data_IF_415852838810
#
_entry.id   IF_415852838810
#
_cell.length_a   1.000
_cell.length_b   1.000
_cell.length_c   1.000
_cell.angle_alpha   90.00
_cell.angle_beta   90.00
_cell.angle_gamma   90.00
#
_symmetry.space_group_name_H-M   'P 1'
#
loop_
_entity.id
_entity.type
_entity.pdbx_description
1 polymer ?
#
# COMPACT_ATOMS: atom_id res chain seq x y z
N UNK A 1 -53.03 -44.09 -15.63
CA UNK A 1 -52.91 -42.67 -16.20
C UNK A 1 -52.37 -42.11 -15.04
N UNK A 2 -50.83 -41.80 -14.97
CA UNK A 2 -50.61 -40.70 -15.52
C UNK A 2 -51.35 -39.42 -15.24
N UNK A 3 -50.18 -38.46 -14.25
CA UNK A 3 -48.84 -38.58 -14.58
C UNK A 3 -48.38 -37.40 -13.10
N UNK A 4 -46.89 -37.48 -13.50
CA UNK A 4 -45.79 -36.85 -12.38
C UNK A 4 -45.81 -34.95 -12.84
N UNK A 5 -45.89 -34.52 -11.85
CA UNK A 5 -46.01 -33.05 -12.47
C UNK A 5 -45.04 -32.30 -11.07
N UNK A 6 -44.21 -32.76 -11.09
CA UNK A 6 -42.76 -31.99 -11.07
C UNK A 6 -43.14 -30.52 -9.80
N UNK A 7 -41.72 -30.74 -8.71
CA UNK A 7 -41.61 -29.96 -7.22
C UNK A 7 -40.80 -28.89 -8.27
N UNK A 8 -41.54 -27.75 -7.80
CA UNK A 8 -40.41 -26.38 -8.28
C UNK A 8 -39.88 -26.22 -7.24
N UNK A 9 -38.08 -26.47 -8.04
CA UNK A 9 -37.38 -26.26 -7.11
C UNK A 9 -37.16 -24.68 -6.51
N UNK A 10 -37.29 -24.58 -5.14
CA UNK A 10 -37.00 -23.39 -5.06
C UNK A 10 -35.40 -23.44 -5.37
N UNK A 11 -34.86 -22.23 -6.55
CA UNK A 11 -33.84 -21.66 -6.91
C UNK A 11 -33.24 -20.88 -6.03
N UNK A 12 -32.29 -21.68 -5.54
CA UNK A 12 -31.81 -20.95 -4.28
C UNK A 12 -30.69 -20.70 -5.63
N UNK A 13 -30.77 -19.17 -5.77
CA UNK A 13 -30.10 -18.03 -6.81
C UNK A 13 -28.73 -17.73 -5.42
N UNK A 14 -27.76 -19.59 -5.43
CA UNK A 14 -26.32 -18.95 -4.75
C UNK A 14 -25.67 -18.19 -5.85
N UNK A 15 -25.92 -16.51 -5.68
CA UNK A 15 -24.93 -15.87 -5.63
C UNK A 15 -23.68 -16.28 -5.18
N UNK A 16 -23.09 -16.83 -5.92
CA UNK A 16 -21.41 -17.09 -5.21
C UNK A 16 -20.76 -15.74 -5.33
N UNK A 17 -21.40 -14.62 -4.46
CA UNK A 17 -20.30 -13.60 -3.62
C UNK A 17 -18.54 -15.07 -3.56
N UNK A 18 -18.38 -14.77 -4.80
CA UNK A 18 -16.72 -15.24 -3.97
C UNK A 18 -16.13 -14.07 -2.96
N UNK A 19 -16.75 -14.16 -1.39
CA UNK A 19 -16.16 -13.58 -0.29
C UNK A 19 -15.32 -14.44 -0.05
N UNK A 20 -14.10 -13.99 -0.95
CA UNK A 20 -12.60 -14.29 -0.36
C UNK A 20 -12.57 -13.79 0.92
N UNK A 21 -12.94 -14.77 1.93
CA UNK A 21 -12.63 -14.54 3.16
C UNK A 21 -11.03 -14.05 3.63
N UNK A 22 -10.61 -13.30 3.84
CA UNK A 22 -9.13 -13.16 4.25
C UNK A 22 -9.41 -14.22 5.09
N UNK A 23 -7.86 -14.79 5.13
CA UNK A 23 -7.66 -15.48 6.90
C UNK A 23 -7.04 -14.21 7.59
N UNK A 24 -6.74 -14.95 9.07
CA UNK A 24 -6.82 -14.26 9.87
C UNK A 24 -5.46 -13.93 9.98
N UNK A 25 -4.23 -14.00 9.42
CA UNK A 25 -2.88 -13.67 9.20
C UNK A 25 -3.23 -12.42 7.95
N UNK A 26 -3.88 -12.31 7.38
CA UNK A 26 -4.13 -11.23 5.97
C UNK A 26 -5.26 -10.26 6.66
N UNK A 27 -5.93 -10.67 7.66
CA UNK A 27 -7.21 -9.69 7.66
C UNK A 27 -5.75 -8.28 9.10
N UNK A 28 -4.70 -9.29 9.74
CA UNK A 28 -3.84 -8.34 10.30
C UNK A 28 -2.82 -7.84 9.87
N UNK A 29 -2.63 -8.21 8.71
CA UNK A 29 -1.67 -7.17 7.90
C UNK A 29 -2.90 -6.34 7.09
N UNK A 30 -3.72 -6.63 6.72
CA UNK A 30 -5.16 -5.71 6.22
C UNK A 30 -5.04 -4.68 7.30
N UNK A 31 -5.35 -4.75 8.46
CA UNK A 31 -5.73 -3.66 8.98
C UNK A 31 -4.48 -3.28 9.72
N UNK A 32 -3.48 -3.46 9.49
CA UNK A 32 -2.36 -2.83 9.43
C UNK A 32 -1.62 -1.83 8.75
N UNK A 33 -2.20 -2.54 7.43
CA UNK A 33 -1.49 -1.79 6.03
C UNK A 33 -2.81 -0.52 6.12
N UNK A 34 -4.39 -0.80 6.48
CA UNK A 34 -5.03 0.56 6.91
C UNK A 34 -4.84 1.10 7.81
N UNK A 35 -4.29 0.97 9.06
CA UNK A 35 -3.83 1.77 9.68
C UNK A 35 -2.84 2.39 9.33
N UNK A 36 -1.77 2.61 8.78
CA UNK A 36 -0.66 2.91 8.57
C UNK A 36 -1.06 4.02 7.33
N UNK A 37 -1.66 3.35 6.01
CA UNK A 37 -2.02 4.10 4.95
C UNK A 37 -2.89 5.28 5.36
N UNK A 38 -3.86 5.48 6.39
CA UNK A 38 -4.52 5.95 7.35
C UNK A 38 -4.01 7.46 7.98
N UNK A 39 -2.52 6.80 9.29
CA UNK A 39 -1.50 7.87 9.52
C UNK A 39 -0.88 8.91 8.54
N UNK A 40 -0.67 8.10 7.05
CA UNK A 40 -0.31 8.84 6.09
C UNK A 40 -0.80 9.74 5.37
N UNK A 41 -1.98 9.38 5.31
CA UNK A 41 -3.17 10.10 4.47
C UNK A 41 -3.69 11.80 5.49
N UNK A 42 -3.73 11.22 6.78
CA UNK A 42 -4.12 12.73 7.86
C UNK A 42 -2.53 13.60 7.84
N UNK A 43 -1.52 13.01 6.88
CA UNK A 43 -0.46 14.06 7.18
C UNK A 43 0.11 14.13 8.44
N UNK A 44 -0.03 12.63 9.45
CA UNK A 44 0.79 12.26 10.85
C UNK A 44 2.30 11.98 10.42
N UNK A 45 3.22 12.55 9.72
CA UNK A 45 4.10 12.24 9.16
C UNK A 45 5.11 11.93 10.48
N UNK A 46 5.39 12.41 11.53
CA UNK A 46 6.25 11.96 12.64
C UNK A 46 5.58 10.38 13.43
N UNK A 47 4.29 10.62 13.35
CA UNK A 47 3.87 8.96 13.81
C UNK A 47 3.86 7.94 13.09
N UNK A 48 4.05 8.05 11.46
CA UNK A 48 4.14 7.18 10.42
C UNK A 48 5.63 6.71 10.58
N UNK A 49 6.61 7.48 10.93
CA UNK A 49 7.94 7.33 11.33
C UNK A 49 8.22 6.74 12.64
N UNK A 50 7.46 6.63 13.36
CA UNK A 50 7.57 5.80 14.81
C UNK A 50 6.98 4.68 15.11
N UNK A 51 5.44 4.63 14.13
CA UNK A 51 4.86 3.80 14.53
C UNK A 51 4.16 2.89 13.00
N UNK A 52 4.86 3.63 12.13
CA UNK A 52 4.23 2.72 10.77
C UNK A 52 5.01 2.35 9.96
N UNK A 53 5.82 2.85 9.52
CA UNK A 53 7.34 2.44 8.60
C UNK A 53 7.49 1.47 9.40
N UNK A 54 9.11 0.88 8.51
CA UNK A 54 9.76 -0.57 8.97
C UNK A 54 10.78 0.70 9.27
N UNK A 55 12.05 -0.12 9.71
CA UNK A 55 13.03 0.73 10.42
C UNK A 55 14.12 0.54 9.13
N UNK A 56 13.73 0.02 8.00
CA UNK A 56 14.36 -0.04 7.01
C UNK A 56 14.04 1.64 5.94
N UNK A 57 12.95 1.81 5.86
CA UNK A 57 12.50 2.86 5.39
C UNK A 57 12.62 4.40 6.19
N UNK A 58 13.08 4.03 7.45
CA UNK A 58 13.29 5.15 8.83
C UNK A 58 14.49 6.41 8.26
N UNK A 59 15.38 4.80 8.14
CA UNK A 59 16.87 4.87 8.05
C UNK A 59 17.09 5.83 6.73
N UNK A 60 16.52 4.94 5.40
CA UNK A 60 16.41 5.82 4.28
C UNK A 60 15.90 6.84 4.31
N UNK A 61 15.20 7.45 4.56
CA UNK A 61 14.77 8.78 4.83
C UNK A 61 15.66 9.92 5.62
N UNK A 62 16.07 9.12 6.87
CA UNK A 62 16.99 9.96 7.45
C UNK A 62 18.53 10.25 6.37
N UNK A 63 18.75 9.12 6.30
CA UNK A 63 20.14 9.42 5.10
C UNK A 63 19.91 10.21 4.09
N UNK A 64 18.80 10.10 3.57
CA UNK A 64 18.49 11.07 2.34
C UNK A 64 17.97 12.27 2.79
N UNK A 65 17.32 12.95 3.86
CA UNK A 65 17.52 13.95 4.65
C UNK A 65 19.26 14.76 4.77
N UNK A 66 20.08 13.95 5.60
CA UNK A 66 21.19 14.36 5.74
C UNK A 66 22.20 14.93 4.19
N UNK A 67 22.01 14.09 3.06
CA UNK A 67 22.39 14.30 2.12
C UNK A 67 21.59 15.63 1.48
N UNK A 68 20.63 15.72 1.47
CA UNK A 68 19.78 16.65 1.15
C UNK A 68 20.15 17.62 2.04
N UNK A 69 19.90 17.88 2.69
CA UNK A 69 20.47 19.30 3.72
C UNK A 69 22.10 19.77 3.81
N UNK A 70 22.97 18.68 3.74
CA UNK A 70 24.00 18.63 2.80
C UNK A 70 24.40 19.28 1.66
N UNK A 71 22.91 19.85 0.81
CA UNK A 71 23.38 20.38 -0.22
C UNK A 71 22.81 21.43 -0.13
N UNK A 72 22.15 21.90 0.68
CA UNK A 72 21.59 23.34 1.10
C UNK A 72 20.43 23.43 0.79
N UNK A 73 19.33 22.25 0.41
CA UNK A 73 18.04 22.30 0.15
C UNK A 73 17.36 22.27 1.64
N UNK A 74 16.59 23.93 1.37
CA UNK A 74 15.32 23.56 2.41
C UNK A 74 13.88 22.82 2.63
N UNK A 75 13.58 22.52 3.56
CA UNK A 75 12.47 21.72 3.50
C UNK A 75 13.02 20.29 3.47
N UNK A 76 13.87 19.10 3.95
CA UNK A 76 14.65 18.07 3.84
C UNK A 76 15.67 17.88 5.23
N UNK A 77 15.09 18.94 6.14
CA UNK A 77 15.96 18.93 7.16
C UNK A 77 15.70 17.62 8.44
N UNK A 78 14.46 16.76 7.91
CA UNK A 78 14.37 15.96 8.67
C UNK A 78 13.49 14.54 7.83
N UNK A 79 13.77 13.26 8.35
CA UNK A 79 13.47 12.40 7.60
C UNK A 79 11.81 12.28 7.63
N UNK A 80 10.85 13.20 8.48
CA UNK A 80 9.28 14.03 8.15
C UNK A 80 9.15 14.32 6.99
N UNK A 81 9.73 15.72 6.82
CA UNK A 81 10.34 16.66 5.92
C UNK A 81 10.07 16.00 4.74
N UNK A 82 11.24 15.12 4.57
CA UNK A 82 11.47 13.82 3.30
C UNK A 82 10.26 13.25 2.94
N UNK A 83 9.67 12.27 4.47
CA UNK A 83 8.55 11.78 3.92
C UNK A 83 7.30 12.38 3.39
N UNK A 84 7.02 13.65 3.34
CA UNK A 84 5.86 14.40 2.97
C UNK A 84 6.49 14.80 1.38
N UNK A 85 7.51 15.05 1.35
CA UNK A 85 7.43 15.12 -0.02
C UNK A 85 7.67 13.93 -0.92
N UNK A 86 8.41 13.01 -0.44
CA UNK A 86 7.58 11.44 -1.40
C UNK A 86 6.84 10.90 -1.44
N UNK A 87 5.74 10.92 0.01
CA UNK A 87 4.50 10.59 -0.52
C UNK A 87 3.80 11.26 -1.27
N UNK A 88 3.86 11.86 -1.14
CA UNK A 88 2.58 13.33 -2.63
C UNK A 88 3.31 12.72 -3.78
N UNK A 89 4.91 12.76 -4.03
CA UNK A 89 5.13 12.16 -5.41
C UNK A 89 4.97 10.55 -5.69
N UNK A 90 5.02 9.80 -5.02
CA UNK A 90 5.28 8.18 -4.98
C UNK A 90 4.16 7.48 -4.02
N UNK A 91 3.92 7.86 -3.57
CA UNK A 91 2.68 7.24 -3.52
C UNK A 91 1.28 7.25 -3.49
N UNK A 92 0.47 6.39 -3.80
CA UNK A 92 -0.47 6.44 -4.21
C UNK A 92 -1.72 5.28 -3.27
N UNK A 93 -2.57 5.62 -2.59
CA UNK A 93 -3.13 4.47 -1.69
C UNK A 93 -4.47 4.56 -2.19
N UNK A 94 -4.86 5.19 -3.42
CA UNK A 94 -6.36 5.35 -3.93
C UNK A 94 -6.62 3.63 -4.86
N UNK A 95 -7.80 3.15 -3.96
CA UNK A 95 -7.94 1.95 -4.67
C UNK A 95 -8.33 0.75 -3.30
N UNK A 96 -8.80 -0.01 -3.84
CA UNK A 96 -8.90 -1.65 -3.21
C UNK A 96 -7.79 -2.21 -3.01
N UNK A 97 -7.84 -2.62 -1.62
CA UNK A 97 -6.68 -3.88 -1.46
C UNK A 97 -7.18 -5.13 -2.03
N UNK A 98 -6.89 -5.89 -3.32
CA UNK A 98 -7.47 -6.78 -3.85
C UNK A 98 -6.59 -8.55 -3.45
N UNK A 99 -5.30 -7.84 -3.32
CA UNK A 99 -4.43 -9.15 -2.83
C UNK A 99 -3.21 -8.95 -1.52
N UNK A 100 -3.26 -10.05 -1.18
CA UNK A 100 -2.25 -10.09 0.56
C UNK A 100 -1.64 -11.57 -0.23
N UNK A 101 -0.13 -11.22 0.00
CA UNK A 101 0.79 -12.54 -0.40
C UNK A 101 1.57 -12.31 1.07
N UNK A 102 1.29 -13.30 1.92
CA UNK A 102 2.26 -13.28 3.11
C UNK A 102 3.55 -14.51 2.85
N UNK A 103 4.68 -14.02 3.17
CA UNK A 103 5.61 -15.10 2.84
C UNK A 103 6.72 -14.70 4.38
N UNK A 104 6.32 -15.73 5.31
CA UNK A 104 7.48 -15.57 6.71
C UNK A 104 6.84 -14.05 7.43
N UNK A 105 7.77 -13.30 7.39
CA UNK A 105 7.76 -11.97 8.28
C UNK A 105 7.74 -10.65 7.04
N UNK A 106 7.35 -11.03 5.68
CA UNK A 106 6.93 -9.94 4.62
C UNK A 106 5.57 -10.50 3.79
N UNK A 107 4.94 -9.13 3.65
CA UNK A 107 3.38 -9.22 3.23
C UNK A 107 3.67 -8.52 2.00
N UNK A 108 3.62 -8.78 0.43
CA UNK A 108 3.34 -8.06 -0.68
C UNK A 108 1.36 -7.53 -0.53
N UNK A 109 1.01 -6.32 -0.59
CA UNK A 109 0.06 -6.11 -0.64
C UNK A 109 -0.02 -5.14 -2.49
N UNK A 110 -1.32 -5.93 -2.83
CA UNK A 110 -2.00 -4.89 -4.10
C UNK A 110 -3.37 -4.23 -3.88
N UNK A 111 -2.64 -3.39 -3.96
CA UNK A 111 -3.69 -1.94 -4.24
C UNK A 111 -4.49 -1.63 -6.08
N UNK A 112 -5.85 -1.77 -5.73
CA UNK A 112 -6.73 -1.74 -7.23
C UNK A 112 -7.06 -1.14 -7.44
N UNK A 113 -7.06 0.08 -8.33
CA UNK A 113 -7.31 1.43 -8.47
C UNK A 113 -9.54 1.48 -8.88
N UNK A 114 -10.14 1.74 -7.66
CA UNK A 114 -11.36 2.13 -8.45
C UNK A 114 -11.83 2.24 -9.59
N UNK A 115 -12.43 1.36 -10.75
CA UNK A 115 -13.19 1.72 -11.83
C UNK A 115 -14.62 2.71 -11.50
N UNK A 116 -14.16 3.54 -11.95
CA UNK A 116 -14.89 4.84 -11.23
C UNK A 116 -16.07 5.26 -12.65
N UNK A 117 -16.09 4.43 -13.85
CA UNK A 117 -16.62 4.31 -15.08
C UNK A 117 -15.35 5.62 -15.89
N UNK A 118 -14.57 6.07 -15.54
CA UNK A 118 -13.39 6.84 -16.38
C UNK A 118 -12.39 6.50 -17.07
N UNK A 119 -12.50 6.33 -18.01
CA UNK A 119 -11.27 5.62 -18.93
C UNK A 119 -9.50 6.20 -18.73
N UNK A 120 -9.59 5.88 -17.35
CA UNK A 120 -8.23 5.19 -16.53
C UNK A 120 -8.02 4.17 -15.62
N UNK A 121 -7.56 3.22 -16.78
CA UNK A 121 -7.02 2.16 -16.19
C UNK A 121 -5.34 2.28 -15.63
N UNK A 122 -5.42 3.06 -14.53
CA UNK A 122 -4.40 3.14 -13.44
C UNK A 122 -3.95 1.55 -12.98
N UNK A 123 -1.97 1.34 -13.43
CA UNK A 123 -2.22 0.17 -12.91
C UNK A 123 -2.33 -0.13 -11.50
N UNK A 124 -2.12 -1.33 -10.61
CA UNK A 124 -2.50 -1.75 -9.28
C UNK A 124 -1.20 -1.11 -8.52
N UNK A 125 -1.45 -0.36 -7.40
CA UNK A 125 0.08 -0.45 -6.55
C UNK A 125 0.25 -1.33 -6.06
N UNK A 126 1.40 -1.86 -5.90
CA UNK A 126 2.15 -3.12 -4.96
C UNK A 126 2.63 -2.00 -3.66
N UNK A 127 2.88 -2.61 -2.26
CA UNK A 127 3.10 -2.36 -0.89
C UNK A 127 3.51 -3.51 -0.64
N UNK A 128 4.50 -3.49 0.14
CA UNK A 128 5.15 -4.13 1.08
C UNK A 128 5.28 -3.63 2.62
N UNK A 129 4.64 -5.14 3.30
CA UNK A 129 4.81 -5.00 5.03
C UNK A 129 5.78 -5.59 4.96
N UNK A 130 6.41 -5.21 6.45
CA UNK A 130 7.58 -6.09 7.29
C UNK A 130 7.15 -6.31 8.73
N UNK A 131 7.24 -7.40 9.59
CA UNK A 131 6.86 -7.86 10.84
C UNK A 131 8.16 -7.54 11.24
N UNK A 132 7.93 -6.50 12.30
CA UNK A 132 9.10 -6.29 13.31
C UNK A 132 8.48 -6.08 14.57
N UNK A 133 9.71 -7.16 15.84
CA UNK A 133 9.12 -6.79 16.62
C UNK A 133 7.37 -7.16 16.67
N UNK A 134 6.80 -8.35 16.25
CA UNK A 134 5.39 -8.37 16.10
C UNK A 134 4.36 -7.70 15.91
N UNK A 135 4.88 -6.79 15.04
CA UNK A 135 3.97 -5.63 14.16
C UNK A 135 4.15 -5.51 13.24
N UNK A 136 2.92 -5.55 12.29
CA UNK A 136 3.32 -5.46 11.08
C UNK A 136 2.99 -3.37 10.50
N UNK A 137 4.20 -3.45 9.56
CA UNK A 137 5.05 -2.22 9.53
C UNK A 137 5.22 -1.99 8.08
N UNK A 138 5.31 -0.62 7.16
CA UNK A 138 4.93 -0.60 5.88
C UNK A 138 6.79 -0.61 5.70
N UNK A 139 7.03 -0.86 4.34
CA UNK A 139 8.35 -0.76 4.09
C UNK A 139 7.77 0.35 2.20
N UNK A 140 8.61 1.62 2.75
CA UNK A 140 8.27 2.53 1.51
C UNK A 140 9.49 2.57 0.53
N UNK A 141 10.70 1.91 1.03
CA UNK A 141 12.27 1.94 0.40
C UNK A 141 12.10 1.83 -0.89
N UNK A 142 11.34 0.67 -1.25
CA UNK A 142 11.47 0.18 -2.52
C UNK A 142 10.28 1.28 -3.53
N UNK A 143 9.54 1.66 -3.09
CA UNK A 143 8.74 2.40 -3.49
C UNK A 143 9.39 3.83 -4.21
N UNK A 144 10.12 4.81 -2.96
CA UNK A 144 10.71 5.77 -3.20
C UNK A 144 11.81 5.53 -3.96
N UNK A 145 13.09 4.83 -3.77
CA UNK A 145 14.19 4.22 -5.01
C UNK A 145 13.78 3.98 -6.26
N UNK A 146 12.41 3.37 -6.40
CA UNK A 146 11.97 3.02 -7.81
C UNK A 146 11.90 4.85 -8.49
N UNK A 147 10.87 5.30 -7.72
CA UNK A 147 10.14 6.74 -7.69
C UNK A 147 11.57 7.09 -8.27
N UNK A 148 12.50 7.81 -7.45
CA UNK A 148 13.48 8.25 -7.64
C UNK A 148 14.39 7.75 -9.18
N UNK A 149 14.42 6.48 -9.09
CA UNK A 149 14.91 5.93 -10.23
C UNK A 149 14.82 6.20 -11.71
N UNK A 150 13.01 6.08 -11.96
CA UNK A 150 12.51 6.53 -12.92
C UNK A 150 12.76 7.75 -12.84
N UNK A 151 12.45 9.33 -11.86
CA UNK A 151 12.55 10.48 -12.56
C UNK A 151 13.91 10.57 -13.17
N UNK A 152 14.74 10.33 -12.12
CA UNK A 152 16.91 10.51 -13.12
C UNK A 152 17.01 9.77 -14.17
N UNK A 153 15.94 8.62 -14.42
CA UNK A 153 15.82 8.48 -15.79
C UNK A 153 15.08 8.64 -17.23
N UNK A 154 14.15 9.54 -16.49
CA UNK A 154 13.35 10.69 -16.86
C UNK A 154 13.77 11.92 -17.17
N UNK A 155 14.69 12.09 -16.28
CA UNK A 155 15.12 13.69 -16.66
C UNK A 155 16.48 14.23 -17.58
N UNK A 156 16.65 12.84 -18.58
CA UNK A 156 17.50 13.28 -19.74
C UNK A 156 17.10 14.22 -20.29
N UNK A 157 18.47 15.20 -20.15
CA UNK A 157 18.73 16.50 -20.84
C UNK A 157 18.25 16.53 -21.90
N UNK A 158 17.40 17.87 -22.58
CA UNK A 158 16.95 18.25 -23.54
C UNK A 158 17.76 19.13 -23.94
#
# INVERSE_FOLDING_TARGET
>A
MSGIGFGLLAATFTVILCACSWSGDQRDVLNAFQRVSGILEAGEWETAIEEGLDAGTGRFLDSLSEDLSGRGLEGYGSASEVLQVFYREYVDFDGEVTMIFIDGSAAEITVTPIDDGSYSAAAPSQYTMVLEEGEWMMDLSEVFRAGMEADLRGSYIR
#
